data_IF_761459005294
#
_entry.id   IF_761459005294
#
_cell.length_a   1.000
_cell.length_b   1.000
_cell.length_c   1.000
_cell.angle_alpha   90.00
_cell.angle_beta   90.00
_cell.angle_gamma   90.00
#
_symmetry.space_group_name_H-M   'P 1'
#
loop_
_entity.id
_entity.type
_entity.pdbx_description
1 polymer ?
#
# COMPACT_ATOMS: atom_id res chain seq x y z
N UNK A 1 -22.51 2.71 11.72
CA UNK A 1 -22.27 2.13 10.51
C UNK A 1 -20.48 2.38 10.51
N UNK A 2 -19.82 1.02 10.51
CA UNK A 2 -18.79 0.97 11.03
C UNK A 2 -18.01 0.77 9.76
N UNK A 3 -16.69 1.95 9.65
CA UNK A 3 -15.66 2.17 8.72
C UNK A 3 -15.48 0.72 8.10
N UNK A 4 -14.92 -0.23 9.03
CA UNK A 4 -14.51 -1.51 8.70
C UNK A 4 -15.25 -2.33 8.27
N UNK A 5 -16.68 -2.34 8.42
CA UNK A 5 -17.70 -3.02 7.95
C UNK A 5 -17.69 -2.94 6.14
N UNK A 6 -17.77 -1.22 6.20
CA UNK A 6 -17.59 -0.69 4.60
C UNK A 6 -16.25 -1.45 3.53
N UNK A 7 -15.08 -0.77 4.58
CA UNK A 7 -13.84 -1.19 3.82
C UNK A 7 -13.88 -2.96 4.06
N UNK A 8 -14.60 -4.28 4.38
CA UNK A 8 -14.37 -5.48 4.68
C UNK A 8 -15.44 -5.41 3.51
N UNK A 9 -16.20 -4.99 3.73
CA UNK A 9 -17.54 -5.56 1.95
C UNK A 9 -17.30 -5.10 0.51
N UNK A 10 -16.45 -4.20 0.25
CA UNK A 10 -15.84 -3.53 -0.76
C UNK A 10 -14.67 -4.64 -1.14
N UNK A 11 -14.03 -5.26 -0.17
CA UNK A 11 -12.96 -6.25 -0.32
C UNK A 11 -13.34 -7.91 -0.27
N UNK A 12 -14.30 -8.11 -0.15
CA UNK A 12 -14.87 -9.30 -0.33
C UNK A 12 -14.35 -9.95 -1.41
N UNK A 13 -14.54 -9.30 -2.89
CA UNK A 13 -13.88 -9.20 -4.17
C UNK A 13 -12.81 -8.99 -5.05
N UNK A 14 -12.40 -8.60 -3.87
CA UNK A 14 -10.76 -7.92 -4.15
C UNK A 14 -9.40 -9.27 -3.41
N UNK A 15 -9.01 -9.48 -4.91
CA UNK A 15 -8.20 -10.55 -4.97
C UNK A 15 -6.75 -9.34 -4.00
N UNK A 16 -6.64 -8.17 -3.98
CA UNK A 16 -5.70 -7.48 -3.58
C UNK A 16 -4.90 -8.01 -2.18
N UNK A 17 -3.51 -8.29 -1.69
CA UNK A 17 -3.38 -8.23 -0.14
C UNK A 17 -3.83 -7.47 0.68
N UNK A 18 -4.13 -6.06 0.70
CA UNK A 18 -4.87 -5.31 1.10
C UNK A 18 -6.50 -5.80 1.98
N UNK A 19 -6.94 -6.69 0.85
CA UNK A 19 -8.56 -7.18 1.15
C UNK A 19 -8.65 -8.19 2.10
N UNK A 20 -7.23 -9.12 2.05
CA UNK A 20 -7.15 -10.30 3.10
C UNK A 20 -6.90 -9.23 4.84
N UNK A 21 -5.94 -8.32 4.78
CA UNK A 21 -5.94 -7.25 6.30
C UNK A 21 -7.44 -7.08 6.44
N UNK A 22 -7.93 -6.49 5.18
CA UNK A 22 -9.25 -5.87 6.20
C UNK A 22 -10.40 -6.49 6.53
N UNK A 23 -10.37 -8.02 5.94
CA UNK A 23 -11.46 -8.89 5.93
C UNK A 23 -10.96 -9.63 7.48
N UNK A 24 -9.69 -9.93 7.46
CA UNK A 24 -9.31 -10.43 8.60
C UNK A 24 -9.63 -9.19 9.83
N UNK A 25 -9.65 -8.27 9.99
CA UNK A 25 -9.86 -7.07 10.89
C UNK A 25 -10.93 -7.25 10.89
N UNK A 26 -11.58 -7.23 10.16
CA UNK A 26 -13.51 -7.20 10.70
C UNK A 26 -13.55 -8.27 11.44
N UNK A 27 -13.17 -9.56 10.93
CA UNK A 27 -13.59 -10.70 11.37
C UNK A 27 -13.04 -10.77 13.12
N UNK A 28 -11.61 -10.44 13.73
CA UNK A 28 -11.32 -9.96 14.93
C UNK A 28 -11.85 -8.99 15.98
N UNK A 29 -12.87 -8.04 15.06
CA UNK A 29 -13.80 -6.93 15.58
C UNK A 29 -15.32 -7.77 15.29
N UNK A 30 -15.42 -8.75 15.16
CA UNK A 30 -16.78 -9.38 15.34
C UNK A 30 -17.54 -8.77 14.33
N UNK A 31 -17.34 -7.86 13.44
CA UNK A 31 -17.85 -7.01 12.56
C UNK A 31 -18.73 -7.95 11.44
N UNK A 32 -20.14 -7.92 11.11
CA UNK A 32 -20.61 -8.78 10.51
C UNK A 32 -20.67 -7.76 8.77
N UNK A 33 -19.64 -9.00 7.85
CA UNK A 33 -19.38 -8.50 6.62
C UNK A 33 -20.37 -8.67 5.59
N UNK A 34 -20.79 -7.94 5.63
CA UNK A 34 -21.83 -7.43 4.15
C UNK A 34 -21.27 -7.38 3.09
N UNK A 35 -21.82 -8.24 1.64
CA UNK A 35 -21.12 -8.18 0.11
C UNK A 35 -21.74 -6.96 -0.62
N UNK A 36 -20.77 -6.18 -0.78
CA UNK A 36 -20.88 -5.22 -1.33
C UNK A 36 -21.55 -6.03 -3.07
N UNK A 37 -22.44 -4.83 -3.59
CA UNK A 37 -23.04 -4.87 -5.05
C UNK A 37 -22.20 -4.45 -5.60
N UNK A 38 -22.74 -4.47 -7.38
CA UNK A 38 -21.91 -3.38 -8.24
C UNK A 38 -20.36 -3.28 -7.65
N UNK A 39 -19.78 -4.33 -7.68
CA UNK A 39 -18.00 -3.95 -7.68
C UNK A 39 -17.57 -3.90 -8.64
N UNK A 40 -16.67 -2.86 -8.72
CA UNK A 40 -15.74 -2.96 -9.94
C UNK A 40 -14.03 -2.27 -9.19
N UNK A 41 -13.33 -2.51 -10.07
CA UNK A 41 -11.57 -2.54 -9.97
C UNK A 41 -11.57 -1.01 -10.44
N UNK A 42 -11.40 0.04 -10.23
CA UNK A 42 -10.55 0.75 -10.91
C UNK A 42 -8.91 1.19 -11.09
N UNK A 43 -8.32 0.30 -12.10
CA UNK A 43 -7.22 -0.07 -12.13
C UNK A 43 -6.31 1.20 -11.19
N UNK A 44 -5.57 0.86 -10.70
CA UNK A 44 -4.11 1.59 -10.19
C UNK A 44 -5.03 3.09 -9.15
N UNK A 45 -6.11 3.12 -9.18
CA UNK A 45 -7.23 3.82 -7.83
C UNK A 45 -7.41 3.51 -6.88
N UNK A 46 -8.02 2.09 -7.22
CA UNK A 46 -8.66 1.08 -6.11
C UNK A 46 -10.86 0.51 -6.22
N UNK A 47 -10.91 0.88 -5.95
CA UNK A 47 -12.60 -0.15 -5.67
C UNK A 47 -13.54 0.71 -5.59
N UNK A 48 -14.63 0.16 -6.35
CA UNK A 48 -16.01 1.28 -6.15
C UNK A 48 -16.92 -0.23 -6.00
N UNK A 49 -18.03 0.27 -5.40
CA UNK A 49 -19.47 -0.85 -5.03
C UNK A 49 -20.60 -0.43 -4.60
N UNK A 50 -21.59 -0.90 -4.14
CA UNK A 50 -22.39 -0.58 -3.30
C UNK A 50 -23.23 -1.09 -2.21
N UNK A 51 -23.59 -0.49 -1.08
CA UNK A 51 -24.12 -1.51 0.18
C UNK A 51 -24.94 -0.65 0.42
N UNK A 52 -26.17 -1.64 0.53
CA UNK A 52 -27.34 -0.93 1.28
C UNK A 52 -27.65 0.39 0.81
N UNK A 53 -28.06 0.78 -0.65
CA UNK A 53 -28.15 1.38 -1.53
C UNK A 53 -27.12 2.75 -1.42
N UNK A 54 -25.91 2.48 -0.77
CA UNK A 54 -25.01 3.82 -0.48
C UNK A 54 -23.76 3.44 -2.05
N UNK A 55 -23.53 4.23 -2.04
CA UNK A 55 -22.09 4.37 -3.14
C UNK A 55 -20.78 4.25 -2.06
N UNK A 56 -20.03 3.44 -2.18
CA UNK A 56 -18.73 3.38 -1.93
C UNK A 56 -17.86 3.73 -2.30
N UNK A 57 -16.55 4.18 -2.54
CA UNK A 57 -15.10 4.21 -3.34
C UNK A 57 -14.35 3.93 -2.02
N UNK A 58 -13.10 2.99 -2.48
CA UNK A 58 -11.99 2.51 -1.38
C UNK A 58 -10.95 3.03 -2.56
N UNK A 59 -9.98 3.86 -2.19
CA UNK A 59 -9.36 4.06 -3.07
C UNK A 59 -8.32 5.10 -2.65
N UNK A 60 -7.43 5.86 -3.39
CA UNK A 60 -6.58 6.87 -3.36
C UNK A 60 -6.75 8.80 -3.67
N UNK A 61 -6.37 9.59 -3.53
CA UNK A 61 -7.09 10.64 -3.84
C UNK A 61 -7.16 10.93 -5.60
N UNK A 62 -6.55 10.12 -6.45
CA UNK A 62 -6.99 10.09 -7.82
C UNK A 62 -8.75 9.46 -8.05
N UNK A 63 -8.83 8.24 -7.38
CA UNK A 63 -10.14 7.48 -7.65
C UNK A 63 -11.31 8.79 -7.16
N UNK A 64 -10.53 9.40 -5.80
CA UNK A 64 -11.99 10.31 -5.20
C UNK A 64 -12.14 11.79 -6.53
N UNK A 65 -11.46 12.26 -6.84
CA UNK A 65 -10.96 13.11 -7.74
C UNK A 65 -12.33 12.61 -8.84
N UNK A 66 -11.54 11.36 -9.58
CA UNK A 66 -12.61 11.29 -10.59
C UNK A 66 -14.11 10.69 -10.35
N UNK A 67 -14.55 10.80 -9.34
CA UNK A 67 -15.87 10.80 -8.86
C UNK A 67 -16.33 11.73 -8.43
N UNK A 68 -15.10 13.37 -8.49
CA UNK A 68 -16.18 14.19 -8.23
C UNK A 68 -16.33 13.93 -6.29
N UNK A 69 -15.23 13.48 -5.83
CA UNK A 69 -15.26 13.33 -4.07
C UNK A 69 -14.25 14.55 -3.61
N UNK A 70 -14.89 15.57 -2.72
CA UNK A 70 -13.95 16.20 -1.94
C UNK A 70 -13.60 15.59 -0.76
N UNK A 71 -12.64 15.64 -0.20
CA UNK A 71 -11.80 15.42 1.43
C UNK A 71 -11.98 16.85 2.28
N UNK A 72 -11.80 16.95 2.96
CA UNK A 72 -11.45 17.53 3.89
C UNK A 72 -10.02 18.05 4.42
N UNK A 73 -9.52 19.53 4.24
CA UNK A 73 -8.02 19.26 4.55
C UNK A 73 -7.90 18.48 5.89
N UNK A 74 -8.55 18.37 6.83
CA UNK A 74 -8.22 17.72 8.08
C UNK A 74 -7.70 16.46 7.66
N UNK A 75 -8.33 15.61 7.41
CA UNK A 75 -8.25 13.98 6.74
C UNK A 75 -7.11 13.84 6.11
N UNK A 76 -6.81 14.68 4.57
CA UNK A 76 -5.68 15.27 3.50
C UNK A 76 -4.45 15.14 4.60
N UNK A 77 -4.01 16.16 5.67
CA UNK A 77 -3.37 15.92 6.65
C UNK A 77 -2.79 15.28 7.63
N UNK A 78 -4.07 14.57 7.50
CA UNK A 78 -3.66 13.39 8.62
C UNK A 78 -3.37 11.98 7.73
N UNK A 79 -3.92 12.05 6.59
CA UNK A 79 -3.58 10.93 5.79
C UNK A 79 -2.04 11.16 5.47
N UNK A 80 -1.56 12.60 4.57
CA UNK A 80 -0.01 12.58 4.30
C UNK A 80 0.97 12.82 5.36
N UNK A 81 0.30 12.89 6.71
CA UNK A 81 1.42 12.25 7.96
C UNK A 81 1.79 11.05 7.67
N UNK A 82 0.44 9.69 7.43
CA UNK A 82 1.00 8.39 7.27
C UNK A 82 1.92 8.07 6.13
N UNK A 83 1.78 9.17 4.97
CA UNK A 83 2.58 8.61 4.12
C UNK A 83 3.71 9.05 3.99
N UNK A 84 4.10 9.67 4.85
CA UNK A 84 5.13 10.70 5.07
C UNK A 84 6.06 9.97 5.63
N UNK A 85 5.61 8.77 6.31
CA UNK A 85 5.86 7.16 7.37
C UNK A 85 5.75 6.27 6.19
N UNK A 86 5.87 6.15 5.31
CA UNK A 86 5.91 5.13 4.27
C UNK A 86 4.79 3.98 4.34
N UNK A 87 3.42 4.67 4.97
CA UNK A 87 2.38 3.89 4.81
C UNK A 87 1.74 3.99 3.45
N UNK A 88 0.82 2.89 3.50
CA UNK A 88 -0.28 2.60 2.09
C UNK A 88 -1.72 3.60 2.81
N UNK A 89 -1.93 4.76 2.50
CA UNK A 89 -3.64 5.00 2.64
C UNK A 89 -4.63 4.91 1.81
N UNK A 90 -5.47 4.51 1.97
CA UNK A 90 -6.76 4.61 1.08
C UNK A 90 -8.18 5.27 1.76
N UNK A 91 -8.57 6.28 0.85
CA UNK A 91 -9.97 6.77 1.62
C UNK A 91 -10.94 6.13 1.22
N UNK A 92 -11.85 6.24 2.32
CA UNK A 92 -13.44 5.78 1.99
C UNK A 92 -14.04 6.87 2.01
N UNK A 93 -15.06 6.74 0.99
CA UNK A 93 -16.29 7.55 0.87
C UNK A 93 -17.43 6.75 0.75
N UNK A 94 -18.14 7.25 1.58
CA UNK A 94 -19.91 6.38 1.52
C UNK A 94 -20.87 7.39 0.91
N UNK A 95 -21.48 7.29 0.07
CA UNK A 95 -22.74 8.41 -0.48
C UNK A 95 -22.11 9.53 -1.05
N UNK A 96 -20.66 9.39 -1.47
CA UNK A 96 -20.46 11.06 -2.31
C UNK A 96 -19.52 11.31 -0.88
N UNK A 97 -19.16 11.28 0.32
CA UNK A 97 -18.56 11.85 1.05
C UNK A 97 -17.64 11.11 1.83
N UNK A 98 -16.20 11.82 2.01
CA UNK A 98 -14.92 10.94 2.57
C UNK A 98 -15.19 10.83 4.00
N UNK A 99 -15.62 9.46 4.64
CA UNK A 99 -16.45 9.16 5.88
C UNK A 99 -14.99 8.83 6.63
N UNK A 100 -13.54 8.70 6.22
CA UNK A 100 -12.64 8.03 6.56
C UNK A 100 -11.50 7.79 5.99
N UNK A 101 -10.76 7.17 6.40
CA UNK A 101 -9.50 6.59 5.33
C UNK A 101 -8.55 5.37 6.32
N UNK A 102 -8.36 4.67 5.24
CA UNK A 102 -7.50 3.04 5.93
C UNK A 102 -5.86 3.29 6.01
N UNK A 103 -5.38 2.79 6.68
CA UNK A 103 -3.71 3.02 6.81
C UNK A 103 -3.36 1.34 6.83
N UNK A 104 -2.96 0.87 5.73
CA UNK A 104 -2.40 -0.23 5.99
C UNK A 104 -0.57 -0.44 5.94
N UNK A 105 -0.64 -1.12 6.67
CA UNK A 105 1.32 -1.18 6.93
C UNK A 105 1.66 -2.67 7.17
N UNK A 106 2.54 -2.68 5.84
CA UNK A 106 3.26 -4.15 6.06
C UNK A 106 4.06 -3.65 7.09
N UNK A 107 4.49 -4.47 7.88
CA UNK A 107 5.83 -3.95 8.91
C UNK A 107 6.74 -4.91 8.23
N UNK A 108 7.92 -4.26 8.06
CA UNK A 108 8.89 -4.83 7.99
C UNK A 108 9.01 -5.99 8.59
N UNK A 109 9.50 -7.25 8.65
CA UNK A 109 9.66 -8.61 9.60
C UNK A 109 11.12 -8.18 10.03
N UNK A 110 10.67 -8.51 11.19
CA UNK A 110 12.27 -8.25 12.39
C UNK A 110 13.30 -9.09 11.93
N UNK A 111 12.49 -10.51 11.39
CA UNK A 111 13.40 -11.37 11.07
C UNK A 111 14.42 -10.67 9.61
N UNK A 112 13.94 -10.29 9.06
CA UNK A 112 14.29 -9.05 7.71
C UNK A 112 15.42 -8.20 7.70
N UNK A 113 15.26 -7.22 8.91
CA UNK A 113 16.08 -6.73 9.09
C UNK A 113 17.10 -6.65 10.26
N UNK A 114 17.34 -8.00 10.99
CA UNK A 114 18.07 -8.96 11.15
C UNK A 114 19.08 -9.72 10.49
N UNK A 115 18.45 -9.84 9.22
CA UNK A 115 19.28 -11.00 8.08
C UNK A 115 20.28 -9.84 7.12
N UNK A 116 19.39 -8.72 7.21
CA UNK A 116 20.17 -7.59 6.22
C UNK A 116 21.56 -6.83 7.04
N UNK A 117 21.09 -6.84 8.65
CA UNK A 117 22.25 -6.88 9.02
C UNK A 117 23.69 -7.50 9.25
N UNK A 118 22.91 -8.87 9.08
CA UNK A 118 24.36 -9.78 8.92
C UNK A 118 24.83 -9.63 8.03
N UNK A 119 23.91 -9.61 6.68
CA UNK A 119 24.75 -9.76 4.88
C UNK A 119 25.67 -7.94 5.26
N UNK A 120 24.84 -7.30 5.60
CA UNK A 120 25.84 -5.80 5.77
C UNK A 120 27.63 -6.27 6.22
N UNK A 121 27.55 -6.60 7.67
CA UNK A 121 28.35 -7.34 8.36
C UNK A 121 29.18 -8.11 7.97
N UNK A 122 29.04 -9.30 7.06
CA UNK A 122 30.00 -9.73 6.19
C UNK A 122 30.03 -8.77 5.14
N UNK A 123 30.13 -8.05 4.96
CA UNK A 123 30.49 -6.74 3.79
C UNK A 123 29.83 -7.09 2.60
N UNK A 124 28.38 -7.34 2.52
CA UNK A 124 27.43 -7.37 1.26
C UNK A 124 27.08 -6.28 1.42
N UNK A 125 26.80 -5.64 0.14
CA UNK A 125 26.12 -4.16 -0.27
C UNK A 125 24.59 -4.39 -0.91
N UNK A 126 23.97 -4.18 0.31
CA UNK A 126 22.62 -4.55 0.22
C UNK A 126 21.74 -2.55 -0.31
N UNK A 127 21.22 -2.97 -1.45
CA UNK A 127 20.24 -2.33 -2.25
C UNK A 127 18.85 -2.51 -2.95
N UNK A 128 17.99 -1.83 -2.19
CA UNK A 128 16.42 -2.41 -2.78
C UNK A 128 15.81 -1.76 -3.68
N UNK A 129 15.69 -2.28 -4.30
CA UNK A 129 15.10 -1.68 -5.78
C UNK A 129 13.28 -1.77 -5.71
N UNK A 130 12.70 -0.81 -5.81
CA UNK A 130 11.07 -0.64 -5.52
C UNK A 130 10.47 -0.05 -6.72
N UNK A 131 9.03 -0.43 -6.81
CA UNK A 131 8.46 0.32 -8.06
C UNK A 131 7.75 1.52 -6.80
N UNK A 132 7.62 1.08 -5.88
CA UNK A 132 7.30 1.96 -4.81
C UNK A 132 7.24 3.55 -5.08
N UNK A 133 6.68 4.83 -4.66
CA UNK A 133 7.01 5.99 -4.68
C UNK A 133 8.22 6.40 -3.98
N UNK A 134 8.79 7.56 -3.85
CA UNK A 134 10.47 7.95 -3.40
C UNK A 134 10.08 7.92 -1.77
N UNK A 135 8.83 8.27 -1.41
CA UNK A 135 8.47 8.57 0.01
C UNK A 135 8.66 7.38 0.97
N UNK A 136 7.68 6.21 0.57
CA UNK A 136 7.77 5.19 0.82
C UNK A 136 8.94 4.20 0.89
N UNK A 137 9.67 4.32 -0.30
CA UNK A 137 11.34 3.58 -0.32
C UNK A 137 11.84 4.58 0.27
N UNK A 138 12.05 5.68 0.96
CA UNK A 138 13.13 6.19 1.68
C UNK A 138 12.59 5.90 2.98
N UNK A 139 11.78 5.77 3.75
CA UNK A 139 11.22 5.27 4.66
C UNK A 139 11.84 3.95 5.29
N UNK A 140 11.08 2.96 4.12
CA UNK A 140 11.90 1.64 4.41
C UNK A 140 13.34 1.44 4.27
N UNK A 141 14.06 2.11 3.31
CA UNK A 141 15.45 2.00 3.74
C UNK A 141 15.77 2.30 4.71
N UNK A 142 15.61 3.53 5.39
CA UNK A 142 16.18 4.60 6.41
C UNK A 142 15.80 3.26 7.35
N UNK A 143 15.10 2.83 7.61
CA UNK A 143 14.73 1.76 8.73
C UNK A 143 15.21 0.70 8.62
N UNK A 144 15.99 0.42 6.90
CA UNK A 144 16.60 -1.00 7.20
C UNK A 144 18.07 -0.38 7.26
N UNK A 145 18.82 0.24 7.27
CA UNK A 145 19.93 1.00 7.09
C UNK A 145 20.55 0.47 5.61
N UNK A 146 19.63 0.74 4.34
CA UNK A 146 20.10 0.33 3.08
C UNK A 146 20.05 1.39 1.98
N UNK A 147 20.38 1.06 0.62
CA UNK A 147 20.56 2.02 -0.07
C UNK A 147 19.07 1.60 -0.91
N UNK A 148 18.37 2.40 -1.61
CA UNK A 148 17.63 2.55 -2.23
C UNK A 148 17.35 2.58 -4.03
N UNK A 149 17.01 2.24 -4.64
CA UNK A 149 15.91 3.10 -5.99
C UNK A 149 14.47 2.81 -5.95
N UNK A 150 13.68 4.00 -5.96
CA UNK A 150 12.49 3.65 -6.49
C UNK A 150 11.58 4.03 -7.73
N UNK A 151 10.39 4.03 -7.55
CA UNK A 151 9.72 4.01 -8.70
C UNK A 151 10.01 3.11 -10.21
N UNK A 152 10.95 2.58 -10.02
CA UNK A 152 11.12 1.41 -10.94
C UNK A 152 10.67 0.69 -11.86
N UNK A 153 10.22 0.22 -12.74
CA UNK A 153 9.77 -0.73 -13.57
C UNK A 153 10.29 -1.61 -13.67
N UNK A 154 9.94 -2.80 -13.83
CA UNK A 154 10.19 -4.35 -14.16
C UNK A 154 11.49 -4.47 -14.73
N UNK A 155 11.50 -3.78 -16.00
CA UNK A 155 12.75 -4.03 -17.08
C UNK A 155 14.07 -2.41 -16.41
N UNK A 156 13.60 -1.92 -15.26
CA UNK A 156 14.42 -0.85 -15.03
C UNK A 156 15.17 -1.61 -13.65
N UNK A 157 14.72 -2.50 -12.68
CA UNK A 157 15.84 -3.33 -12.47
C UNK A 157 16.09 -4.61 -13.04
N UNK A 158 16.08 -4.92 -13.83
CA UNK A 158 16.82 -5.65 -14.63
C UNK A 158 17.87 -4.83 -15.35
N UNK A 159 17.91 -3.91 -15.31
CA UNK A 159 18.93 -2.93 -16.01
C UNK A 159 19.75 -2.86 -15.19
N UNK A 160 19.29 -2.35 -14.09
CA UNK A 160 20.62 -2.01 -12.65
C UNK A 160 21.24 -3.23 -12.06
N UNK A 161 20.70 -4.96 -12.30
CA UNK A 161 21.29 -5.66 -12.56
C UNK A 161 22.09 -5.71 -12.95
N UNK A 162 22.26 -5.56 -14.51
CA UNK A 162 23.09 -6.12 -15.37
C UNK A 162 24.06 -4.51 -15.24
N UNK A 163 23.98 -3.78 -14.93
CA UNK A 163 24.90 -2.42 -14.96
C UNK A 163 25.53 -3.25 -13.52
N UNK A 164 25.51 -3.43 -12.84
CA UNK A 164 26.24 -4.13 -11.57
C UNK A 164 27.09 -5.51 -12.00
N UNK A 165 26.32 -5.87 -12.68
CA UNK A 165 27.62 -7.31 -13.47
C UNK A 165 28.23 -6.49 -14.07
N UNK A 166 28.28 -5.57 -15.08
CA UNK A 166 29.11 -5.36 -16.23
C UNK A 166 30.33 -4.92 -15.20
N UNK A 167 30.12 -4.26 -14.12
CA UNK A 167 31.21 -3.56 -13.30
C UNK A 167 31.75 -4.96 -12.41
N UNK A 168 31.61 -6.16 -13.01
CA UNK A 168 32.30 -7.22 -12.37
C UNK A 168 31.70 -7.38 -10.85
N UNK A 169 30.43 -7.08 -10.22
CA UNK A 169 30.30 -7.21 -9.11
C UNK A 169 29.51 -8.81 -9.15
N UNK A 170 29.58 -9.43 -8.33
CA UNK A 170 28.80 -10.45 -7.80
C UNK A 170 26.95 -10.11 -7.64
N UNK A 171 26.01 -10.62 -8.56
CA UNK A 171 25.07 -9.62 -7.68
C UNK A 171 24.03 -10.98 -7.77
N UNK A 172 23.46 -10.62 -6.67
CA UNK A 172 21.91 -11.86 -6.32
C UNK A 172 20.49 -11.20 -6.04
N UNK A 173 19.94 -11.24 -6.86
CA UNK A 173 18.21 -11.13 -6.57
C UNK A 173 17.51 -11.83 -5.52
N UNK A 174 16.70 -10.98 -5.15
CA UNK A 174 15.66 -11.78 -3.95
C UNK A 174 14.70 -10.95 -4.20
N UNK A 175 13.14 -11.59 -4.08
CA UNK A 175 11.79 -10.86 -4.14
C UNK A 175 10.81 -11.89 -3.92
#
# INVERSE_FOLDING_TARGET
SDIAGFVAALNTHSEHPLATATIKYAKMREIEIEQASNFDSVTGKGVIGELQQKKLALGNKALLDEKGINSSEKIDREIEQFQQKGKTVSYLSVAGKVEGFVVISDPVKKTSKEALTKLIEDGVEVIMLTGDNERTAKAVADEMGIAFKAGMLPQDKMREVEKLQQQGRKVAAAG
#
